data_IF_974699324722
#
_entry.id   IF_974699324722
#
_cell.length_a   1.000
_cell.length_b   1.000
_cell.length_c   1.000
_cell.angle_alpha   90.00
_cell.angle_beta   90.00
_cell.angle_gamma   90.00
#
_symmetry.space_group_name_H-M   'P 1'
#
loop_
_entity.id
_entity.type
_entity.pdbx_description
1 polymer ?
#
# COMPACT_ATOMS: atom_id res chain seq x y z
N UNK A 1 44.83 2.86 50.29
CA UNK A 1 43.81 3.27 49.43
C UNK A 1 44.40 2.98 47.87
N UNK A 2 44.13 1.51 46.54
CA UNK A 2 44.90 1.02 46.03
C UNK A 2 44.40 1.95 44.56
N UNK A 3 44.85 2.91 44.46
CA UNK A 3 45.39 3.91 42.87
C UNK A 3 44.54 2.53 41.59
N UNK A 4 44.73 1.85 41.75
CA UNK A 4 44.02 1.24 40.59
C UNK A 4 42.64 0.78 40.60
N UNK A 5 42.19 0.54 41.95
CA UNK A 5 40.92 0.32 42.07
C UNK A 5 39.70 1.86 41.83
N UNK A 6 40.74 2.98 42.32
CA UNK A 6 40.19 4.32 42.26
C UNK A 6 39.83 4.55 40.88
N UNK A 7 40.67 4.40 39.98
CA UNK A 7 40.92 4.64 38.43
C UNK A 7 40.19 3.52 37.46
N UNK A 8 39.50 2.13 38.01
CA UNK A 8 38.92 1.76 36.91
C UNK A 8 37.42 2.05 37.87
N UNK A 9 37.00 2.57 39.16
CA UNK A 9 35.99 3.06 39.39
C UNK A 9 35.65 4.34 38.71
N UNK A 10 36.61 5.28 38.24
CA UNK A 10 36.26 6.66 37.67
C UNK A 10 36.09 6.37 36.00
N UNK A 11 36.97 5.21 35.85
CA UNK A 11 36.18 4.75 33.94
C UNK A 11 35.29 3.95 33.81
N UNK A 12 35.12 3.40 35.08
CA UNK A 12 33.01 2.68 35.22
C UNK A 12 32.33 4.11 35.07
N UNK A 13 32.79 4.50 36.23
CA UNK A 13 31.96 5.65 36.08
C UNK A 13 31.77 6.82 35.23
N UNK A 14 32.85 7.07 33.94
CA UNK A 14 32.67 7.96 32.93
C UNK A 14 31.75 7.18 31.52
N UNK A 15 32.14 5.91 31.77
CA UNK A 15 31.87 4.81 30.72
C UNK A 15 30.11 5.09 31.02
N UNK A 16 29.95 4.83 31.91
CA UNK A 16 28.17 4.58 32.51
C UNK A 16 27.65 6.49 32.13
N UNK A 17 28.53 7.44 32.41
CA UNK A 17 27.78 8.48 32.48
C UNK A 17 27.32 8.90 30.82
N UNK A 18 28.63 8.36 29.79
CA UNK A 18 28.80 8.67 28.54
C UNK A 18 27.67 7.65 27.94
N UNK A 19 27.17 6.35 28.80
CA UNK A 19 26.98 5.46 27.98
C UNK A 19 25.13 6.57 28.24
N UNK A 20 25.01 6.91 29.46
CA UNK A 20 23.30 7.23 29.55
C UNK A 20 22.96 8.78 28.64
N UNK A 21 24.38 9.45 28.92
CA UNK A 21 24.52 10.89 27.93
C UNK A 21 24.18 10.53 26.38
N UNK A 22 24.63 9.22 25.75
CA UNK A 22 24.17 8.67 24.13
C UNK A 22 22.89 8.35 24.44
N UNK A 23 22.35 7.70 25.28
CA UNK A 23 20.82 6.76 25.12
C UNK A 23 20.57 7.86 25.13
N UNK A 24 20.19 9.04 25.84
CA UNK A 24 19.48 10.28 26.38
C UNK A 24 19.64 11.04 24.74
N UNK A 25 20.14 11.29 24.35
CA UNK A 25 20.59 12.17 22.93
C UNK A 25 19.84 11.28 21.93
N UNK A 26 19.83 9.82 21.66
CA UNK A 26 19.56 8.79 20.80
C UNK A 26 18.29 8.95 20.68
N UNK A 27 17.63 9.30 22.52
CA UNK A 27 15.99 9.23 22.53
C UNK A 27 15.86 10.55 22.39
N UNK A 28 16.01 11.36 22.25
CA UNK A 28 15.33 13.02 22.14
C UNK A 28 15.85 12.76 20.94
N UNK A 29 16.99 12.74 20.38
CA UNK A 29 16.50 12.49 18.50
C UNK A 29 15.20 12.11 17.96
N UNK A 30 15.40 11.15 18.56
CA UNK A 30 14.44 10.40 18.09
C UNK A 30 12.84 10.31 18.15
N UNK A 31 12.68 10.88 19.69
CA UNK A 31 11.46 11.55 19.98
C UNK A 31 11.23 13.07 19.37
N UNK A 32 12.28 13.80 19.13
CA UNK A 32 12.43 14.95 18.56
C UNK A 32 11.68 15.01 17.06
N UNK A 33 12.36 14.02 16.57
CA UNK A 33 12.14 13.59 15.11
C UNK A 33 11.32 13.59 14.14
N UNK A 34 10.15 12.67 15.32
CA UNK A 34 8.48 12.11 15.05
C UNK A 34 7.65 13.83 15.04
N UNK A 35 8.09 14.71 15.50
CA UNK A 35 7.76 15.95 16.09
C UNK A 35 7.64 17.10 14.77
N UNK A 36 9.37 16.89 13.79
CA UNK A 36 9.47 17.66 12.43
C UNK A 36 8.40 17.10 12.02
N UNK A 37 8.10 17.73 10.48
CA UNK A 37 7.56 18.26 9.70
C UNK A 37 8.30 17.22 8.92
N UNK A 38 8.06 16.10 7.86
CA UNK A 38 8.20 15.42 6.90
C UNK A 38 8.64 16.23 5.37
N UNK A 39 9.77 16.38 4.90
CA UNK A 39 10.33 16.80 3.89
C UNK A 39 9.78 15.82 2.91
N UNK A 40 9.52 16.54 1.82
CA UNK A 40 9.15 15.95 0.50
C UNK A 40 10.05 14.77 0.01
N UNK A 41 9.75 13.46 -0.30
CA UNK A 41 10.54 12.26 -0.91
C UNK A 41 10.79 12.43 -2.23
N UNK A 42 11.93 12.44 -2.59
CA UNK A 42 12.11 12.42 -4.42
C UNK A 42 12.36 10.87 -4.33
N UNK A 43 12.62 10.45 -5.81
CA UNK A 43 12.74 9.26 -6.39
C UNK A 43 13.38 9.36 -7.28
N UNK A 44 14.49 8.81 -7.00
CA UNK A 44 15.90 9.32 -8.57
C UNK A 44 15.09 8.69 -9.31
N UNK A 45 14.59 7.36 -9.01
CA UNK A 45 14.38 6.30 -9.96
C UNK A 45 12.73 5.39 -9.84
N UNK A 46 12.02 5.46 -11.06
CA UNK A 46 11.00 4.84 -10.76
C UNK A 46 10.83 3.75 -9.84
N UNK A 47 10.02 4.15 -8.44
CA UNK A 47 10.00 3.02 -7.57
C UNK A 47 8.54 2.83 -6.95
N UNK A 48 8.22 1.24 -6.56
CA UNK A 48 6.99 1.27 -5.98
C UNK A 48 7.50 0.75 -4.47
N UNK A 49 6.50 1.18 -3.50
CA UNK A 49 6.91 1.07 -2.06
C UNK A 49 5.64 0.61 -1.64
N UNK A 50 5.47 -1.05 -0.96
CA UNK A 50 4.52 -1.21 -0.31
C UNK A 50 4.14 -1.09 0.75
N UNK A 51 3.51 -0.12 1.35
CA UNK A 51 3.34 0.76 2.36
C UNK A 51 1.93 -0.26 2.96
N UNK A 52 1.57 -0.84 2.35
CA UNK A 52 0.49 -1.92 3.39
C UNK A 52 0.07 -3.27 2.41
N UNK A 53 0.70 -4.47 2.91
CA UNK A 53 0.41 -5.85 2.07
C UNK A 53 -0.92 -6.89 2.71
N UNK A 54 -1.58 -6.68 3.70
CA UNK A 54 -2.80 -7.13 3.99
C UNK A 54 -3.58 -7.49 3.45
N UNK A 55 -4.25 -8.28 3.17
CA UNK A 55 -5.75 -8.27 2.36
C UNK A 55 -7.03 -8.06 3.26
N UNK A 56 -7.91 -8.03 2.93
CA UNK A 56 -9.14 -8.49 3.95
C UNK A 56 -9.06 -9.05 5.20
N UNK A 57 -9.44 -8.55 6.11
CA UNK A 57 -9.26 -9.43 7.60
C UNK A 57 -8.67 -8.42 8.71
N UNK A 58 -8.61 -9.41 9.35
CA UNK A 58 -7.76 -8.75 11.06
C UNK A 58 -6.24 -9.12 11.07
N UNK A 59 -5.23 -8.53 10.59
CA UNK A 59 -3.71 -8.62 10.70
C UNK A 59 -3.22 -7.79 11.31
N UNK A 60 -2.53 -7.62 12.84
CA UNK A 60 -2.05 -7.01 13.46
C UNK A 60 -0.67 -6.72 13.03
N UNK A 61 0.09 -7.57 12.30
CA UNK A 61 1.37 -7.42 11.76
C UNK A 61 1.47 -6.33 10.63
N UNK A 62 0.55 -6.60 9.68
CA UNK A 62 0.49 -5.61 8.51
C UNK A 62 -0.65 -4.85 8.79
N UNK A 63 0.13 -3.85 7.64
CA UNK A 63 -1.22 -2.60 7.21
C UNK A 63 -2.19 -2.44 6.20
N UNK A 64 -3.06 -2.56 5.94
CA UNK A 64 -3.82 -2.49 4.74
C UNK A 64 -3.11 -2.20 3.30
N UNK A 65 -3.66 -2.05 2.62
CA UNK A 65 -3.19 -2.08 0.96
C UNK A 65 -3.33 -1.73 0.98
N UNK A 66 -1.89 -0.57 0.82
CA UNK A 66 -1.72 0.45 -0.21
C UNK A 66 -0.36 0.54 -0.57
N UNK A 67 -0.01 0.80 -2.09
CA UNK A 67 1.37 0.78 -2.96
C UNK A 67 1.51 2.59 -2.91
N UNK A 68 2.48 2.78 -2.50
CA UNK A 68 2.86 4.09 -3.48
C UNK A 68 3.84 3.77 -4.97
N UNK A 69 3.46 4.35 -6.04
CA UNK A 69 4.46 4.65 -7.06
C UNK A 69 4.74 5.71 -6.93
N UNK A 70 6.53 6.24 -7.04
CA UNK A 70 7.15 7.37 -7.22
C UNK A 70 8.20 7.93 -8.12
N UNK A 71 8.12 8.75 -9.13
CA UNK A 71 9.63 9.41 -9.78
C UNK A 71 9.45 10.37 -9.44
N UNK A 72 10.64 10.98 -8.90
CA UNK A 72 11.17 12.70 -8.73
C UNK A 72 10.03 12.64 -7.63
N UNK A 73 9.11 14.35 -7.32
CA UNK A 73 8.55 14.33 -6.22
C UNK A 73 6.81 13.67 -6.51
N UNK A 74 6.64 13.36 -7.67
CA UNK A 74 5.18 12.60 -8.01
C UNK A 74 5.08 11.42 -7.30
N UNK A 75 4.17 11.35 -6.67
CA UNK A 75 3.59 9.90 -6.09
C UNK A 75 1.99 9.87 -6.41
N UNK A 76 1.71 8.47 -7.24
CA UNK A 76 0.39 7.80 -6.55
C UNK A 76 0.79 7.23 -5.75
N UNK A 77 -0.76 6.89 -5.09
CA UNK A 77 -0.85 6.07 -4.46
C UNK A 77 -2.03 4.74 -5.54
N UNK A 78 -1.59 3.36 -5.13
CA UNK A 78 -2.78 2.52 -5.63
C UNK A 78 -3.64 1.82 -4.48
N UNK A 79 -4.50 2.13 -3.93
CA UNK A 79 -5.41 1.95 -2.61
C UNK A 79 -5.30 2.62 -1.53
N UNK A 80 -5.90 2.46 -0.28
CA UNK A 80 -5.53 3.53 0.76
C UNK A 80 -6.22 2.79 1.72
N UNK A 81 -6.07 1.54 2.28
CA UNK A 81 -5.80 0.62 3.21
C UNK A 81 -5.75 1.43 4.75
N UNK A 82 -6.27 0.71 5.69
CA UNK A 82 -5.99 0.74 6.96
C UNK A 82 -4.79 1.68 7.76
N UNK A 83 -4.29 2.47 8.11
CA UNK A 83 -2.98 2.69 8.49
C UNK A 83 -2.32 3.62 7.29
N UNK A 84 -2.47 3.82 6.18
CA UNK A 84 -2.32 4.14 5.25
C UNK A 84 -1.17 5.75 5.17
N UNK A 85 -1.32 6.56 6.21
CA UNK A 85 -0.86 7.24 6.76
C UNK A 85 0.33 7.38 7.36
N UNK A 86 -0.06 6.63 8.52
CA UNK A 86 1.22 6.17 8.70
C UNK A 86 2.19 5.57 8.06
N UNK A 87 1.85 4.27 7.18
CA UNK A 87 2.81 3.67 5.91
C UNK A 87 3.32 4.54 5.41
N UNK A 88 2.86 5.39 5.13
CA UNK A 88 3.62 6.95 4.37
C UNK A 88 4.74 7.50 5.20
N UNK A 89 4.44 7.42 6.48
CA UNK A 89 5.27 8.65 7.57
C UNK A 89 6.71 7.32 8.21
N UNK A 90 6.23 6.10 7.90
CA UNK A 90 7.35 5.01 7.92
C UNK A 90 7.90 5.10 6.70
N UNK A 91 7.51 5.18 5.39
CA UNK A 91 8.10 5.40 4.38
C UNK A 91 8.75 6.26 3.90
N UNK A 92 9.06 7.27 5.15
CA UNK A 92 9.26 8.82 5.09
C UNK A 92 9.01 9.80 3.67
N UNK A 93 7.34 9.07 3.46
CA UNK A 93 6.64 9.97 2.77
C UNK A 93 6.04 11.06 3.48
N UNK A 94 5.78 12.12 3.13
CA UNK A 94 4.50 13.13 4.25
C UNK A 94 3.73 12.69 3.27
N UNK A 95 2.35 12.58 3.85
CA UNK A 95 1.00 12.53 3.89
C UNK A 95 0.23 13.43 2.87
N UNK A 96 1.07 14.64 3.05
CA UNK A 96 0.38 15.93 2.34
C UNK A 96 1.16 15.28 0.58
N UNK A 97 2.14 14.80 0.36
CA UNK A 97 3.02 14.67 -1.08
C UNK A 97 2.07 13.95 -2.04
N UNK A 98 1.08 12.71 -2.00
CA UNK A 98 0.66 11.97 -2.73
C UNK A 98 -0.08 12.80 -3.37
N UNK A 99 -0.21 13.26 -4.80
CA UNK A 99 -0.98 13.84 -5.70
C UNK A 99 -2.27 13.10 -6.29
N UNK A 100 -2.52 12.06 -6.35
CA UNK A 100 -3.69 11.07 -6.86
C UNK A 100 -3.70 9.59 -5.65
N UNK A 101 -4.69 9.58 -5.44
CA UNK A 101 -5.26 7.91 -5.12
C UNK A 101 -5.97 6.95 -6.36
N UNK A 102 -5.79 5.96 -6.67
CA UNK A 102 -5.84 5.03 -7.46
C UNK A 102 -6.85 3.95 -6.82
N UNK A 103 -7.85 3.70 -7.12
CA UNK A 103 -8.65 2.75 -6.52
C UNK A 103 -8.40 1.96 -7.69
N UNK A 104 -8.25 0.20 -6.68
CA UNK A 104 -8.65 -0.75 -7.45
C UNK A 104 -9.95 -1.63 -7.48
N UNK A 105 -10.56 -1.19 -6.54
CA UNK A 105 -11.91 -1.36 -5.84
C UNK A 105 -12.21 -0.52 -4.87
N UNK A 106 -13.97 -0.31 -4.65
CA UNK A 106 -14.64 0.05 -3.42
C UNK A 106 -14.20 -0.71 -2.36
N UNK A 107 -14.14 -1.67 -2.06
CA UNK A 107 -14.09 -2.51 -0.75
C UNK A 107 -13.22 -1.83 0.52
N UNK A 108 -13.67 -2.25 1.57
CA UNK A 108 -13.16 -1.82 2.54
C UNK A 108 -11.53 -1.66 3.06
N UNK A 109 -11.44 -2.84 2.52
CA UNK A 109 -9.69 -2.92 2.58
C UNK A 109 -8.79 -1.89 1.50
N UNK A 110 -9.07 -1.16 0.50
CA UNK A 110 -8.71 -0.78 -0.20
C UNK A 110 -9.13 0.78 0.08
N UNK A 111 -9.94 1.11 0.71
CA UNK A 111 -10.89 2.61 1.60
C UNK A 111 -10.57 3.08 2.40
N UNK A 112 -10.48 1.87 3.20
CA UNK A 112 -10.82 2.72 5.17
C UNK A 112 -9.81 4.00 5.34
N UNK A 113 -8.33 3.93 4.75
CA UNK A 113 -7.87 4.62 5.53
C UNK A 113 -7.61 6.19 4.48
N UNK A 114 -8.84 6.30 3.62
CA UNK A 114 -8.74 7.59 2.90
C UNK A 114 -9.03 8.77 3.22
N UNK A 115 -9.84 8.47 4.72
CA UNK A 115 -10.76 9.40 5.79
C UNK A 115 -9.02 10.35 6.54
N UNK A 116 -8.44 9.29 7.22
CA UNK A 116 -7.43 9.44 7.62
C UNK A 116 -6.08 10.25 6.98
N UNK A 117 -5.99 9.49 5.72
CA UNK A 117 -5.07 10.38 4.70
C UNK A 117 -5.24 11.87 4.15
N UNK A 118 -6.57 11.87 4.20
CA UNK A 118 -7.03 13.40 3.62
C UNK A 118 -7.17 14.44 5.31
N UNK A 119 -7.49 13.76 6.06
CA UNK A 119 -7.31 14.42 7.17
C UNK A 119 -5.72 14.33 7.63
N UNK A 120 -4.49 13.78 7.63
CA UNK A 120 -3.09 13.76 8.22
C UNK A 120 -2.52 14.84 6.75
N UNK A 121 -3.49 14.61 5.47
CA UNK A 121 -2.40 15.62 4.41
C UNK A 121 -3.01 16.91 4.80
N UNK A 122 -4.44 17.33 5.03
CA UNK A 122 -4.60 19.06 5.84
C UNK A 122 -4.28 18.99 6.99
N UNK A 123 -3.68 18.75 7.53
CA UNK A 123 -3.36 18.94 9.00
C UNK A 123 -1.37 19.09 8.63
N UNK A 124 -1.09 18.50 7.86
CA UNK A 124 0.87 18.64 7.19
C UNK A 124 0.34 19.99 6.33
N UNK A 125 -0.75 20.44 6.13
CA UNK A 125 -0.76 22.09 5.10
C UNK A 125 -0.88 21.84 3.74
N UNK A 126 -1.30 20.77 3.15
CA UNK A 126 -2.12 20.36 2.06
C UNK A 126 -3.70 21.78 1.81
N UNK A 127 -3.56 22.15 0.60
CA UNK A 127 -4.42 22.77 0.75
C UNK A 127 -5.21 22.36 -1.16
N UNK A 128 -4.50 22.00 -1.84
CA UNK A 128 -4.61 21.88 -3.31
C UNK A 128 -5.53 20.19 -2.87
N UNK A 129 -6.51 20.29 -3.62
CA UNK A 129 -7.17 18.66 -3.77
C UNK A 129 -6.28 17.24 -3.63
N UNK A 130 -6.59 16.20 -3.33
CA UNK A 130 -5.97 15.06 -3.47
C UNK A 130 -7.07 14.82 -4.78
N UNK A 131 -6.41 13.98 -5.81
CA UNK A 131 -6.62 13.75 -6.74
C UNK A 131 -7.40 12.10 -6.54
N UNK A 132 -8.74 11.61 -6.24
CA UNK A 132 -9.22 10.03 -6.21
C UNK A 132 -9.94 9.32 -7.64
N UNK A 133 -8.96 8.67 -8.10
CA UNK A 133 -9.76 7.96 -9.58
C UNK A 133 -9.86 6.51 -9.17
N UNK A 134 -11.25 5.88 -9.73
CA UNK A 134 -11.08 4.84 -9.25
C UNK A 134 -12.67 4.51 -9.82
N UNK A 135 -13.18 3.49 -10.04
CA UNK A 135 -14.57 2.42 -10.58
C UNK A 135 -15.81 3.31 -10.17
N UNK A 136 -16.82 2.86 -10.88
CA UNK A 136 -18.26 3.79 -10.54
C UNK A 136 -18.40 3.84 -9.02
N UNK A 137 -19.02 4.92 -8.26
CA UNK A 137 -19.10 5.24 -6.84
C UNK A 137 -17.87 5.78 -6.42
N UNK A 138 -16.57 5.67 -6.52
CA UNK A 138 -15.61 6.48 -6.22
C UNK A 138 -15.84 8.39 -5.57
N UNK A 139 -16.63 8.97 -6.46
CA UNK A 139 -17.48 10.14 -6.52
C UNK A 139 -18.07 10.05 -5.42
N UNK A 140 -18.99 9.39 -5.14
CA UNK A 140 -19.32 9.02 -3.68
C UNK A 140 -18.94 9.17 -2.64
N UNK A 141 -18.04 7.85 -2.61
CA UNK A 141 -17.25 7.94 -1.18
C UNK A 141 -16.55 8.95 -1.06
N UNK A 142 -15.73 9.84 -2.08
CA UNK A 142 -15.10 11.40 -1.82
C UNK A 142 -15.83 12.11 -1.54
N UNK A 143 -17.32 12.49 -1.54
CA UNK A 143 -18.11 13.10 -0.78
C UNK A 143 -18.35 12.99 0.41
N UNK A 144 -18.50 11.71 0.80
CA UNK A 144 -18.62 11.15 2.08
C UNK A 144 -17.25 11.27 3.19
N UNK A 145 -16.32 11.11 2.62
CA UNK A 145 -15.18 11.42 3.31
C UNK A 145 -14.89 12.68 3.59
N UNK A 146 -15.07 13.59 2.00
CA UNK A 146 -14.89 14.78 2.96
C UNK A 146 -16.21 15.41 3.80
N UNK A 147 -17.38 15.11 3.44
CA UNK A 147 -18.06 15.58 4.68
C UNK A 147 -18.06 15.15 5.80
N UNK A 148 -17.18 13.71 6.23
CA UNK A 148 -17.08 13.05 7.56
C UNK A 148 -16.15 14.28 8.36
N UNK A 149 -14.70 14.56 7.35
CA UNK A 149 -13.96 15.25 8.42
C UNK A 149 -13.46 16.34 8.51
N UNK A 150 -14.51 17.24 7.50
CA UNK A 150 -14.63 18.68 7.10
C UNK A 150 -15.13 19.69 7.94
N UNK A 151 -15.68 19.06 8.84
CA UNK A 151 -16.69 19.64 10.26
C UNK A 151 -15.53 20.03 11.48
N UNK A 152 -15.05 18.98 11.46
CA UNK A 152 -13.87 18.47 13.06
C UNK A 152 -12.72 19.26 12.94
N UNK A 153 -12.00 19.31 11.54
CA UNK A 153 -10.78 19.49 10.94
C UNK A 153 -11.29 21.54 11.16
N UNK A 154 -12.01 22.04 10.55
CA UNK A 154 -12.41 23.38 10.28
C UNK A 154 -12.80 23.54 11.55
N UNK A 155 -13.55 23.01 12.17
CA UNK A 155 -14.15 23.52 13.50
C UNK A 155 -12.73 24.26 14.49
N UNK A 156 -11.76 22.87 14.81
CA UNK A 156 -10.36 22.79 15.26
C UNK A 156 -10.11 24.28 15.20
N UNK A 157 -9.69 24.33 13.67
CA UNK A 157 -8.63 25.29 12.93
C UNK A 157 -8.80 26.75 13.25
N UNK A 158 -10.67 26.77 13.29
CA UNK A 158 -11.11 27.95 13.71
C UNK A 158 -11.03 28.91 15.15
N UNK A 159 -10.84 27.46 15.95
CA UNK A 159 -10.76 27.31 17.37
C UNK A 159 -9.76 28.24 17.65
N UNK A 160 -8.64 28.01 16.21
CA UNK A 160 -7.18 28.67 16.81
C UNK A 160 -6.84 29.80 16.53
N UNK A 161 -7.90 30.51 15.47
CA UNK A 161 -8.13 31.36 15.07
C UNK A 161 -7.65 31.46 13.46
N UNK A 162 -7.49 30.16 12.95
CA UNK A 162 -7.26 30.44 11.50
C UNK A 162 -8.54 30.00 10.87
N UNK A 163 -8.73 30.33 9.26
CA UNK A 163 -9.66 29.84 8.87
C UNK A 163 -9.57 29.70 7.60
N UNK A 164 -9.16 28.56 7.42
CA UNK A 164 -8.40 27.40 6.34
C UNK A 164 -9.55 26.94 5.06
N UNK A 165 -9.07 27.09 3.91
CA UNK A 165 -9.85 26.34 2.79
C UNK A 165 -10.25 24.89 3.65
N UNK A 166 -11.38 24.36 3.47
CA UNK A 166 -11.70 22.92 3.80
C UNK A 166 -10.82 21.97 3.41
N UNK A 167 -10.70 20.69 3.62
CA UNK A 167 -10.18 19.42 2.71
C UNK A 167 -11.26 19.12 1.96
N UNK A 168 -10.34 18.35 0.65
CA UNK A 168 -11.12 18.45 -0.59
C UNK A 168 -10.36 17.14 -1.19
N UNK A 169 -11.32 16.42 -1.91
CA UNK A 169 -11.04 15.33 -3.12
C UNK A 169 -11.30 15.90 -4.38
N UNK A 170 -10.68 15.09 -5.16
CA UNK A 170 -11.58 15.85 -6.50
C UNK A 170 -11.38 13.96 -7.11
N UNK A 171 -12.41 13.89 -7.36
CA UNK A 171 -12.87 12.33 -7.72
C UNK A 171 -13.10 11.98 -9.46
N UNK A 172 -12.89 11.20 -9.99
CA UNK A 172 -13.15 10.94 -11.41
C UNK A 172 -13.16 9.25 -11.47
N UNK A 173 -14.49 9.19 -11.85
CA UNK A 173 -14.52 7.63 -12.30
C UNK A 173 -14.26 7.30 -13.10
N UNK A 174 -13.44 6.52 -13.58
CA UNK A 174 -13.28 5.36 -14.94
C UNK A 174 -13.43 4.12 -14.96
N UNK A 175 -13.43 3.77 -15.99
CA UNK A 175 -13.27 2.10 -16.92
C UNK A 175 -12.17 1.88 -17.81
N UNK A 176 -12.55 0.88 -18.32
CA UNK A 176 -11.42 0.00 -18.88
C UNK A 176 -11.00 0.89 -19.91
N UNK A 177 -9.89 0.93 -20.52
CA UNK A 177 -9.23 1.38 -21.33
C UNK A 177 -8.58 3.15 -20.72
N UNK A 178 -9.37 3.59 -19.53
CA UNK A 178 -8.70 4.54 -19.23
C UNK A 178 -7.21 5.24 -19.21
N UNK A 179 -7.14 6.61 -19.83
CA UNK A 179 -5.21 6.88 -19.69
C UNK A 179 -5.61 8.25 -18.72
N UNK A 180 -4.60 8.00 -17.68
CA UNK A 180 -4.33 9.66 -16.91
C UNK A 180 -3.07 9.88 -16.59
N UNK A 181 -2.60 11.19 -15.98
CA UNK A 181 -1.37 11.36 -15.98
C UNK A 181 -1.31 12.10 -14.35
N UNK A 182 -0.40 11.68 -13.86
CA UNK A 182 0.13 12.56 -12.54
C UNK A 182 1.93 12.83 -12.59
N UNK A 183 2.46 14.52 -12.84
CA UNK A 183 3.12 14.73 -13.40
C UNK A 183 3.92 13.58 -14.29
N UNK A 184 5.70 13.12 -13.74
CA UNK A 184 5.98 11.76 -14.26
C UNK A 184 5.55 10.46 -14.66
N UNK A 185 4.49 10.18 -14.25
CA UNK A 185 3.39 9.15 -14.15
C UNK A 185 2.95 8.86 -15.10
N UNK A 186 2.63 8.12 -16.16
CA UNK A 186 1.62 7.87 -16.85
C UNK A 186 0.70 6.62 -16.81
N UNK A 187 -0.49 6.75 -16.07
CA UNK A 187 -1.32 6.14 -16.11
C UNK A 187 -2.42 5.19 -16.32
N UNK A 188 -2.61 4.03 -16.65
CA UNK A 188 -3.57 3.58 -17.54
C UNK A 188 -4.44 2.42 -16.29
N UNK A 189 -5.35 2.18 -16.68
CA UNK A 189 -6.73 1.44 -15.73
C UNK A 189 -6.60 0.56 -17.00
N UNK A 190 -7.33 -1.32 -16.54
CA UNK A 190 -8.23 -1.95 -17.31
C UNK A 190 -9.23 -2.63 -16.18
N UNK A 191 -10.43 -2.80 -16.79
CA UNK A 191 -11.74 -3.41 -15.88
C UNK A 191 -11.03 -4.72 -15.79
N UNK A 192 -11.20 -5.44 -14.70
CA UNK A 192 -10.94 -6.73 -14.20
C UNK A 192 -12.72 -7.73 -14.08
N UNK A 193 -13.20 -7.34 -15.58
CA UNK A 193 -14.34 -7.97 -15.77
C UNK A 193 -15.59 -7.24 -15.17
N UNK A 194 -16.37 -8.50 -15.43
CA UNK A 194 -17.92 -8.23 -14.68
C UNK A 194 -18.55 -8.81 -13.47
N UNK A 195 -17.43 -8.52 -12.18
CA UNK A 195 -17.32 -9.65 -11.32
C UNK A 195 -18.88 -8.50 -10.46
N UNK A 196 -19.13 -9.16 -9.42
CA UNK A 196 -20.04 -8.36 -8.45
C UNK A 196 -19.94 -6.99 -8.01
N UNK A 197 -18.64 -6.93 -7.87
CA UNK A 197 -17.94 -5.42 -7.59
C UNK A 197 -17.48 -4.56 -8.93
N UNK A 198 -17.62 -3.55 -9.53
CA UNK A 198 -16.51 -3.01 -10.20
C UNK A 198 -15.02 -2.84 -9.89
N UNK A 199 -14.11 -3.74 -10.27
CA UNK A 199 -12.66 -3.55 -10.00
C UNK A 199 -11.72 -3.63 -11.28
N UNK A 200 -10.29 -2.54 -10.92
CA UNK A 200 -9.92 -2.10 -12.15
C UNK A 200 -8.10 -2.92 -11.51
N UNK A 201 -7.29 -2.48 -12.29
CA UNK A 201 -6.36 -2.77 -12.30
C UNK A 201 -5.45 -1.62 -13.08
N UNK A 202 -4.25 -1.37 -12.46
CA UNK A 202 -3.57 0.01 -12.72
C UNK A 202 -1.88 -0.09 -13.34
N UNK A 203 -1.57 0.00 -15.08
CA UNK A 203 -0.43 -0.03 -15.30
C UNK A 203 0.10 1.30 -15.09
N UNK A 204 1.17 1.54 -14.46
CA UNK A 204 2.06 2.73 -13.91
C UNK A 204 3.26 2.94 -15.05
N UNK A 205 3.45 3.79 -15.43
CA UNK A 205 4.58 4.16 -16.42
C UNK A 205 5.57 5.40 -16.23
N UNK A 206 6.51 5.10 -15.87
CA UNK A 206 7.80 6.08 -15.56
C UNK A 206 8.98 5.81 -16.42
N UNK A 207 9.63 6.89 -16.93
CA UNK A 207 10.67 6.57 -17.31
C UNK A 207 11.35 5.41 -17.63
N UNK A 208 10.63 5.18 -18.96
CA UNK A 208 10.90 3.50 -19.76
C UNK A 208 10.57 2.58 -18.84
N UNK A 209 9.94 2.47 -17.89
CA UNK A 209 9.75 1.27 -16.87
C UNK A 209 8.12 1.42 -16.71
N UNK A 210 7.39 -0.07 -15.93
CA UNK A 210 6.61 -0.30 -15.86
C UNK A 210 5.86 -1.07 -14.84
N UNK A 211 5.09 -0.66 -13.80
CA UNK A 211 4.22 -1.81 -13.29
C UNK A 211 2.85 -1.99 -13.14
N UNK A 212 2.62 -2.78 -12.94
CA UNK A 212 1.03 -3.31 -12.92
C UNK A 212 1.19 -3.67 -11.43
N UNK A 213 -0.42 -2.77 -10.67
CA UNK A 213 -0.68 -2.93 -10.21
C UNK A 213 -2.34 -3.42 -9.89
N UNK A 214 -2.51 -5.04 -9.75
CA UNK A 214 -3.77 -5.76 -9.88
C UNK A 214 -4.37 -5.32 -8.45
N UNK A 215 -5.45 -5.94 -8.92
CA UNK A 215 -6.64 -5.42 -7.35
C UNK A 215 -7.27 -7.37 -7.33
N UNK A 216 -8.37 -7.39 -6.35
CA UNK A 216 -9.00 -8.74 -6.82
C UNK A 216 -8.93 -9.21 -8.13
N UNK A 217 -8.69 -10.42 -8.31
CA UNK A 217 -8.75 -10.73 -9.67
C UNK A 217 -10.44 -12.01 -9.82
N UNK A 218 -11.08 -11.09 -11.23
CA UNK A 218 -11.74 -11.42 -11.53
C UNK A 218 -11.66 -11.44 -13.14
N UNK A 219 -11.46 -10.84 -13.92
CA UNK A 219 -10.61 -11.63 -15.09
C UNK A 219 -9.31 -11.49 -15.40
N UNK A 220 -8.94 -12.61 -15.15
CA UNK A 220 -7.77 -12.81 -15.37
C UNK A 220 -6.62 -12.34 -16.92
N UNK A 221 -7.74 -12.38 -18.22
CA UNK A 221 -6.88 -12.03 -19.30
C UNK A 221 -6.73 -10.70 -19.18
N UNK A 222 -7.43 -9.90 -18.71
CA UNK A 222 -7.49 -8.12 -18.61
C UNK A 222 -6.29 -8.10 -18.18
N UNK A 223 -6.00 -8.42 -17.24
CA UNK A 223 -5.00 -8.07 -16.13
C UNK A 223 -3.82 -8.84 -17.19
N UNK A 224 -3.88 -10.07 -17.43
CA UNK A 224 -2.43 -10.54 -18.90
C UNK A 224 -2.25 -9.26 -20.02
N UNK A 225 -3.49 -8.76 -20.18
CA UNK A 225 -3.15 -7.74 -21.48
C UNK A 225 -2.66 -6.73 -20.79
N UNK A 226 -3.23 -6.18 -19.55
CA UNK A 226 -2.99 -4.76 -19.25
C UNK A 226 -0.81 -5.09 -18.42
N UNK A 227 -0.74 -6.50 -17.63
CA UNK A 227 0.54 -6.30 -17.29
C UNK A 227 1.39 -7.12 -18.59
N UNK A 228 1.02 -7.17 -19.91
CA UNK A 228 2.26 -7.27 -20.96
C UNK A 228 3.16 -6.67 -20.77
N UNK A 229 4.63 -7.40 -20.64
CA UNK A 229 5.78 -6.89 -21.07
C UNK A 229 6.15 -5.82 -19.61
N UNK A 230 5.38 -6.00 -18.38
CA UNK A 230 5.54 -4.73 -17.21
C UNK A 230 6.93 -5.69 -16.53
N UNK A 231 7.68 -4.54 -16.32
CA UNK A 231 8.93 -4.97 -15.27
C UNK A 231 8.33 -5.80 -13.45
N UNK A 232 7.37 -4.97 -13.57
CA UNK A 232 6.72 -5.20 -12.16
C UNK A 232 5.04 -5.64 -11.70
N UNK A 233 4.84 -6.85 -11.73
CA UNK A 233 2.92 -6.99 -11.51
C UNK A 233 2.87 -7.40 -10.13
N UNK A 234 2.52 -6.38 -9.20
CA UNK A 234 2.00 -6.81 -7.78
C UNK A 234 -0.07 -7.00 -8.09
N UNK A 235 0.30 -8.36 -6.96
CA UNK A 235 -1.18 -9.17 -7.64
C UNK A 235 -1.24 -9.65 -6.01
N UNK A 236 -2.68 -9.95 -5.65
CA UNK A 236 -2.92 -10.75 -4.40
C UNK A 236 -2.94 -12.15 -4.77
N UNK A 237 -2.64 -12.56 -4.04
CA UNK A 237 -2.15 -14.22 -4.08
C UNK A 237 -2.76 -14.96 -2.72
N UNK A 238 -3.92 -15.63 -2.90
CA UNK A 238 -4.73 -16.29 -2.13
C UNK A 238 -5.53 -17.66 -2.54
N UNK A 239 -4.99 -18.73 -1.05
CA UNK A 239 -5.79 -20.27 -1.66
C UNK A 239 -7.03 -20.30 -0.73
N UNK A 240 -7.91 -20.34 -1.49
CA UNK A 240 -8.88 -20.74 -0.72
C UNK A 240 -9.05 -21.73 -0.99
N UNK A 241 -9.37 -22.95 0.31
CA UNK A 241 -9.60 -24.39 -0.26
C UNK A 241 -10.68 -24.39 -0.69
N UNK A 242 -10.66 -25.65 -1.69
CA UNK A 242 -11.86 -26.55 -1.95
C UNK A 242 -13.17 -27.36 -1.15
N UNK A 243 -14.16 -27.25 -1.49
CA UNK A 243 -14.86 -28.07 -1.19
C UNK A 243 -14.66 -29.61 -0.14
N UNK A 244 -13.75 -29.58 -0.88
CA UNK A 244 -12.82 -31.56 -0.84
C UNK A 244 -12.05 -31.09 0.16
N UNK A 245 -11.20 -29.93 -0.19
CA UNK A 245 -9.99 -29.99 0.99
C UNK A 245 -10.05 -29.41 2.04
N UNK A 246 -11.24 -29.06 1.88
CA UNK A 246 -12.01 -28.07 3.45
C UNK A 246 -12.76 -29.40 3.83
N UNK A 247 -13.56 -30.32 3.79
CA UNK A 247 -13.92 -31.64 4.22
C UNK A 247 -12.44 -32.65 4.45
N UNK A 248 -11.56 -33.27 3.66
CA UNK A 248 -10.13 -33.63 4.50
C UNK A 248 -9.62 -32.94 5.46
N UNK A 249 -9.79 -31.37 5.64
CA UNK A 249 -9.19 -31.04 7.18
C UNK A 249 -9.72 -30.90 7.78
N UNK A 250 -11.49 -31.16 7.98
CA UNK A 250 -12.31 -30.98 8.62
C UNK A 250 -13.07 -30.23 9.20
N UNK A 251 -12.95 -29.01 7.77
CA UNK A 251 -13.18 -27.50 8.68
C UNK A 251 -14.89 -27.61 8.18
N UNK A 252 -15.67 -26.98 9.60
CA UNK A 252 -17.34 -27.48 9.13
C UNK A 252 -17.35 -25.64 8.58
N UNK A 253 -17.33 -25.83 6.80
CA UNK A 253 -17.59 -24.40 6.33
C UNK A 253 -18.93 -24.78 5.25
N UNK A 254 -19.47 -24.09 4.98
CA UNK A 254 -20.26 -24.48 3.75
C UNK A 254 -19.99 -24.37 2.44
N UNK A 255 -19.67 -25.12 1.63
CA UNK A 255 -18.84 -25.33 0.58
C UNK A 255 -19.32 -24.27 -0.77
N UNK A 256 -20.55 -23.89 -0.95
CA UNK A 256 -21.08 -23.06 -1.40
C UNK A 256 -20.68 -21.96 -1.49
N UNK A 257 -20.45 -21.50 -0.02
CA UNK A 257 -19.33 -20.18 0.03
C UNK A 257 -17.73 -20.04 0.21
N UNK A 258 -17.43 -21.25 -0.01
CA UNK A 258 -16.09 -21.32 -0.28
C UNK A 258 -16.00 -21.14 -1.76
N UNK A 259 -16.68 -21.69 -2.61
CA UNK A 259 -16.59 -21.54 -4.01
C UNK A 259 -17.29 -19.70 -4.16
N UNK A 260 -17.86 -19.00 -3.27
CA UNK A 260 -18.38 -18.06 -3.78
C UNK A 260 -17.17 -17.04 -3.29
N UNK A 261 -16.12 -17.25 -1.90
CA UNK A 261 -15.09 -16.76 -1.68
C UNK A 261 -13.92 -16.83 -2.41
N UNK A 262 -13.62 -18.38 -2.97
CA UNK A 262 -12.53 -18.21 -4.46
C UNK A 262 -12.97 -16.88 -5.33
N UNK A 263 -13.82 -17.33 -5.29
CA UNK A 263 -14.06 -15.94 -6.94
C UNK A 263 -13.59 -14.69 -6.30
N UNK A 264 -13.39 -14.58 -5.29
CA UNK A 264 -13.24 -13.17 -4.73
C UNK A 264 -11.43 -13.09 -4.87
N UNK A 265 -10.49 -14.16 -5.23
CA UNK A 265 -9.12 -14.03 -4.88
C UNK A 265 -8.65 -14.88 -6.31
N UNK A 266 -7.31 -14.21 -6.85
CA UNK A 266 -6.56 -15.23 -7.42
C UNK A 266 -5.34 -16.11 -6.59
N UNK A 267 -5.54 -17.44 -6.75
CA UNK A 267 -4.70 -18.57 -6.42
C UNK A 267 -3.40 -18.47 -6.55
N UNK A 268 -2.68 -18.90 -6.93
CA UNK A 268 -0.96 -18.85 -7.02
C UNK A 268 -1.07 -19.51 -7.60
N UNK A 269 -0.94 -20.57 -8.46
CA UNK A 269 -1.18 -21.25 -9.44
C UNK A 269 -1.15 -19.89 -10.62
N UNK A 270 -2.51 -19.31 -10.55
CA UNK A 270 -3.34 -18.92 -11.36
C UNK A 270 -2.80 -17.25 -11.37
N UNK A 271 -2.15 -16.88 -10.42
CA UNK A 271 -1.34 -15.49 -10.73
C UNK A 271 -0.02 -15.43 -11.04
N UNK A 272 0.86 -16.48 -10.81
CA UNK A 272 2.16 -17.26 -11.58
C UNK A 272 1.99 -17.69 -13.44
N UNK A 273 0.43 -18.10 -13.54
CA UNK A 273 0.68 -18.22 -15.09
C UNK A 273 0.10 -16.98 -15.60
N UNK A 274 -0.51 -16.05 -14.89
CA UNK A 274 -0.84 -14.92 -15.27
C UNK A 274 0.28 -14.04 -15.92
N UNK A 275 1.33 -14.16 -14.82
CA UNK A 275 2.31 -13.35 -15.19
C UNK A 275 3.57 -13.85 -16.30
N UNK A 276 3.24 -15.47 -16.38
CA UNK A 276 4.14 -16.24 -17.35
C UNK A 276 3.86 -15.77 -18.36
N UNK A 277 2.29 -16.04 -18.88
CA UNK A 277 1.79 -14.92 -20.01
C UNK A 277 2.23 -14.20 -20.72
N UNK A 278 2.03 -12.75 -19.57
CA UNK A 278 1.83 -11.98 -19.58
C UNK A 278 3.47 -11.09 -20.27
N UNK A 279 4.80 -12.08 -19.77
CA UNK A 279 6.26 -11.65 -19.88
C UNK A 279 6.67 -11.16 -19.13
N UNK A 280 5.83 -10.81 -17.93
CA UNK A 280 6.40 -10.15 -16.87
C UNK A 280 7.67 -10.62 -15.89
N UNK A 281 8.52 -9.01 -15.51
CA UNK A 281 9.74 -10.32 -15.00
C UNK A 281 9.81 -10.07 -13.42
N UNK A 282 9.62 -9.36 -13.01
CA UNK A 282 8.80 -9.98 -11.47
C UNK A 282 7.86 -9.71 -10.85
N UNK A 283 6.92 -10.93 -10.43
CA UNK A 283 6.09 -10.96 -9.46
C UNK A 283 5.84 -10.67 -8.63
N UNK A 284 5.09 -9.69 -7.87
CA UNK A 284 5.40 -9.43 -6.45
C UNK A 284 3.90 -9.50 -5.59
N UNK A 285 4.30 -10.46 -4.96
CA UNK A 285 2.66 -11.24 -3.84
C UNK A 285 2.49 -10.03 -2.97
N UNK A 286 1.49 -9.56 -2.61
CA UNK A 286 0.51 -9.31 -1.29
C UNK A 286 -0.98 -9.37 -1.42
N UNK A 287 -0.81 -8.10 -0.80
CA UNK A 287 -2.31 -8.82 -0.31
C UNK A 287 -2.64 -10.51 0.55
N UNK A 288 -1.93 -10.93 1.00
CA UNK A 288 -2.15 -11.95 1.44
C UNK A 288 -3.17 -11.97 2.64
N UNK A 289 -4.17 -13.03 2.76
CA UNK A 289 -4.95 -12.94 3.75
C UNK A 289 -4.37 -13.51 5.21
N UNK A 290 -3.57 -14.99 4.38
CA UNK A 290 -2.96 -15.03 5.73
C UNK A 290 -1.46 -14.91 5.17
N UNK A 291 -0.47 -14.53 6.43
CA UNK A 291 1.07 -14.39 5.83
C UNK A 291 1.47 -15.95 6.07
N UNK A 292 2.23 -16.25 4.95
CA UNK A 292 2.74 -17.74 5.06
C UNK A 292 4.04 -17.25 6.36
N UNK A 293 4.25 -18.38 6.98
CA UNK A 293 5.09 -18.42 8.47
C UNK A 293 6.64 -18.16 7.24
N UNK A 294 6.93 -19.13 6.54
CA UNK A 294 7.54 -18.74 5.14
C UNK A 294 7.65 -18.41 4.05
N UNK A 295 7.99 -17.48 3.37
CA UNK A 295 7.95 -16.96 2.13
C UNK A 295 8.17 -18.01 0.99
N UNK A 296 8.86 -18.82 1.24
CA UNK A 296 9.20 -19.86 0.51
C UNK A 296 7.95 -20.91 0.12
N UNK A 297 7.12 -20.56 1.53
CA UNK A 297 5.70 -21.58 1.16
C UNK A 297 5.00 -21.26 0.14
N UNK A 298 4.84 -19.76 -0.30
CA UNK A 298 3.72 -18.98 -1.22
C UNK A 298 4.59 -19.63 -2.43
N UNK A 299 6.00 -18.90 -2.71
CA UNK A 299 7.07 -19.14 -3.92
C UNK A 299 7.10 -20.19 -4.12
N UNK A 300 7.37 -21.35 -3.88
CA UNK A 300 7.71 -22.45 -4.37
C UNK A 300 6.13 -22.74 -5.24
N UNK A 301 5.47 -22.72 -5.17
CA UNK A 301 3.68 -22.97 -5.61
C UNK A 301 4.09 -22.49 -7.01
N UNK A 302 4.44 -20.74 -6.83
CA UNK A 302 4.33 -20.00 -8.49
C UNK A 302 5.55 -20.17 -8.72
N UNK A 303 6.48 -20.98 -8.51
CA UNK A 303 7.66 -21.61 -9.43
C UNK A 303 7.32 -22.66 -10.26
N UNK A 304 6.55 -23.15 -9.61
CA UNK A 304 6.25 -24.46 -10.61
C UNK A 304 5.44 -23.63 -11.87
N UNK A 305 5.15 -22.69 -11.96
CA UNK A 305 4.22 -22.24 -13.03
C UNK A 305 5.32 -20.97 -14.10
N UNK A 306 5.88 -20.26 -12.91
CA UNK A 306 6.59 -18.73 -13.52
C UNK A 306 7.92 -19.08 -13.48
N UNK A 307 8.56 -18.85 -14.38
CA UNK A 307 10.10 -18.57 -14.60
C UNK A 307 11.01 -17.04 -14.35
N UNK A 308 10.31 -16.68 -14.03
CA UNK A 308 10.34 -15.15 -13.51
C UNK A 308 10.92 -15.04 -12.19
N UNK A 309 11.42 -13.93 -11.84
CA UNK A 309 11.30 -13.28 -10.15
C UNK A 309 10.42 -13.66 -9.75
N UNK A 310 10.34 -13.96 -8.42
CA UNK A 310 9.40 -14.22 -7.43
C UNK A 310 9.76 -13.19 -5.88
N UNK A 311 8.66 -12.29 -5.82
CA UNK A 311 9.33 -11.47 -4.41
C UNK A 311 7.64 -11.69 -3.65
N UNK A 312 7.74 -11.80 -2.18
CA UNK A 312 6.90 -11.84 -1.66
C UNK A 312 7.01 -10.39 -0.52
N UNK A 313 5.70 -9.28 -0.85
CA UNK A 313 6.22 -8.13 -0.25
C UNK A 313 5.59 -8.14 1.18
N UNK A 314 6.51 -7.32 1.82
CA UNK A 314 6.33 -7.15 3.52
C UNK A 314 6.16 -5.13 3.56
N UNK A 315 5.57 -4.61 5.02
CA UNK A 315 5.25 -3.20 4.98
C UNK A 315 6.50 -2.61 4.77
N UNK A 316 6.51 -1.54 3.97
CA UNK A 316 8.00 -0.71 3.56
C UNK A 316 9.00 -1.32 2.55
N UNK A 317 8.57 -2.48 2.08
CA UNK A 317 9.56 -2.57 1.16
C UNK A 317 9.70 -1.66 -0.29
N UNK A 318 10.71 -1.43 -0.64
CA UNK A 318 10.58 -0.74 -2.18
C UNK A 318 11.84 -1.64 -3.30
N UNK A 319 11.05 -1.56 -4.38
CA UNK A 319 10.53 -2.10 -5.32
C UNK A 319 11.22 -1.37 -6.68
N UNK A 320 12.17 -1.49 -7.26
CA UNK A 320 12.58 -0.78 -8.67
C UNK A 320 12.46 -1.62 -9.88
N UNK A 321 11.55 -1.17 -10.97
CA UNK A 321 11.69 -2.15 -11.87
C UNK A 321 13.01 -1.53 -13.49
#
# INVERSE_FOLDING_TARGET
MNFRVVGLAIALAVGLVSWVLTCAAWRFDHVTSGFLPLAPRAFERFTLVALGTAAAGEDQNRRGSAVAAGVGSDIALVDAGRDVAEALRAAKIPPSQPGAVLFTSLLPENTVGLDDLLAAAWLAGRRAPIRVIGPPGTAELARHVVAEITAGVVARARALGDDPAPPALDALEVGDGAREALGGLALRAAALGDGPLPALAWRIEAKGRSAVVGGTGWDGAALEQLARGADLLFHDANHVPSPEEAAAMSLDVDPERLRREAAFYTDFDEVGEIAQRAGVRTLVLYKMRQPAVLDLQVTSRVDDVYDGHIAVAHDGDEFTP
#
